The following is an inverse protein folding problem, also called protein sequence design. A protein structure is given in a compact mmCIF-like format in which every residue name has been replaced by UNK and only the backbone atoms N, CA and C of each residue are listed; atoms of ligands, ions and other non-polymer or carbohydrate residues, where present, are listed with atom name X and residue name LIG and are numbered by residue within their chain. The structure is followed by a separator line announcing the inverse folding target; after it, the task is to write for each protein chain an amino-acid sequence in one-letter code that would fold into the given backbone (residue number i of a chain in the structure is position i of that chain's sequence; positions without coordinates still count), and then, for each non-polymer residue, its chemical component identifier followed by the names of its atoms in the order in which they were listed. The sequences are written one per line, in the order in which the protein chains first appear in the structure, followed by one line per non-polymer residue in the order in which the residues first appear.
data_IF_933707611618
#
_entry.id   IF_933707611618
#
_cell.length_a   1.000
_cell.length_b   1.000
_cell.length_c   1.000
_cell.angle_alpha   90.00
_cell.angle_beta   90.00
_cell.angle_gamma   90.00
#
_symmetry.space_group_name_H-M   'P 1'
#
loop_
_entity.id
_entity.type
_entity.pdbx_description
1 polymer ?
#
# COMPACT_ATOMS: atom_id res chain seq x y z
N UNK A 1 -13.99 51.08 -14.86
CA UNK A 1 -14.21 49.78 -14.14
C UNK A 1 -12.89 48.85 -13.90
N UNK A 2 -13.53 48.35 -12.40
CA UNK A 2 -11.81 47.43 -11.91
C UNK A 2 -12.82 45.88 -12.47
N UNK A 3 -11.86 45.34 -13.54
CA UNK A 3 -12.20 44.11 -13.73
C UNK A 3 -12.00 42.76 -12.55
N UNK A 4 -12.68 42.31 -12.71
CA UNK A 4 -12.88 41.10 -11.18
C UNK A 4 -12.51 39.50 -11.98
N UNK A 5 -11.53 39.26 -11.14
CA UNK A 5 -11.51 37.73 -11.33
C UNK A 5 -12.93 37.21 -11.59
N UNK A 6 -13.98 37.44 -11.14
CA UNK A 6 -15.14 37.01 -11.34
C UNK A 6 -16.35 37.38 -12.65
N UNK A 7 -15.80 38.67 -13.20
CA UNK A 7 -15.57 39.11 -14.38
C UNK A 7 -15.33 38.28 -16.01
N UNK A 8 -14.56 37.21 -15.82
CA UNK A 8 -13.98 36.56 -16.74
C UNK A 8 -14.39 35.25 -17.03
N UNK A 9 -14.60 35.30 -18.81
CA UNK A 9 -15.43 34.12 -19.25
C UNK A 9 -14.79 32.42 -18.45
N UNK A 10 -15.87 31.65 -17.95
CA UNK A 10 -15.68 30.34 -17.16
C UNK A 10 -14.71 29.40 -17.94
N UNK A 11 -14.18 29.78 -19.37
CA UNK A 11 -13.39 28.64 -20.11
C UNK A 11 -11.85 29.38 -19.52
N UNK A 12 -11.82 30.51 -19.39
CA UNK A 12 -10.50 31.35 -19.14
C UNK A 12 -10.27 30.54 -17.20
N UNK A 13 -11.28 30.79 -16.78
CA UNK A 13 -11.47 30.13 -15.30
C UNK A 13 -10.74 28.48 -15.16
N UNK A 14 -11.89 27.89 -15.72
CA UNK A 14 -10.77 26.43 -16.20
C UNK A 14 -9.36 26.31 -16.42
N UNK A 15 -9.41 27.11 -17.13
CA UNK A 15 -8.05 27.08 -17.93
C UNK A 15 -6.92 27.30 -16.73
N UNK A 16 -7.16 28.59 -15.74
CA UNK A 16 -6.36 29.09 -14.68
C UNK A 16 -6.47 27.76 -13.69
N UNK A 17 -8.00 27.20 -13.00
CA UNK A 17 -8.22 26.38 -11.67
C UNK A 17 -7.00 25.15 -12.68
N UNK A 18 -7.02 23.96 -14.25
CA UNK A 18 -5.90 23.65 -14.78
C UNK A 18 -4.49 23.77 -14.36
N UNK A 19 -4.17 25.29 -14.45
CA UNK A 19 -3.03 25.35 -14.20
C UNK A 19 -2.35 25.83 -12.72
N UNK A 20 -2.91 25.84 -11.66
CA UNK A 20 -3.07 25.51 -10.34
C UNK A 20 -2.98 24.18 -9.74
N UNK A 21 -2.05 24.32 -8.69
CA UNK A 21 -1.85 23.22 -7.97
C UNK A 21 -3.34 23.52 -6.68
N UNK A 22 -3.10 22.28 -6.74
CA UNK A 22 -4.67 21.80 -5.59
C UNK A 22 -4.52 22.99 -4.33
N UNK A 23 -3.35 22.84 -3.74
CA UNK A 23 -3.41 24.03 -2.83
C UNK A 23 -3.70 25.15 -2.78
N UNK A 24 -3.45 26.10 -4.20
CA UNK A 24 -3.80 26.95 -4.48
C UNK A 24 -5.30 26.90 -4.99
N UNK A 25 -5.93 25.84 -4.94
CA UNK A 25 -7.43 26.17 -5.84
C UNK A 25 -8.05 25.75 -4.16
N UNK A 26 -7.48 25.13 -2.76
CA UNK A 26 -8.09 25.25 -1.64
C UNK A 26 -8.08 27.06 -1.62
N UNK A 27 -7.65 27.42 -1.30
CA UNK A 27 -6.87 29.12 -1.03
C UNK A 27 -7.85 30.22 -1.76
N UNK A 28 -8.32 29.52 -3.45
CA UNK A 28 -9.17 30.82 -3.81
C UNK A 28 -10.46 29.97 -3.50
N UNK A 29 -11.03 29.09 -3.19
CA UNK A 29 -12.19 28.22 -2.63
C UNK A 29 -12.60 28.81 -1.40
N UNK A 30 -11.60 29.63 -0.73
CA UNK A 30 -12.08 30.08 0.88
C UNK A 30 -11.81 31.68 0.41
N UNK A 31 -11.77 32.32 -0.84
CA UNK A 31 -11.83 33.76 -0.76
C UNK A 31 -12.97 34.96 -1.06
N UNK A 32 -13.62 33.60 -1.72
CA UNK A 32 -15.72 34.11 -1.54
C UNK A 32 -16.51 33.24 -1.95
N UNK A 33 -17.98 33.29 -1.85
CA UNK A 33 -18.97 32.55 -2.06
C UNK A 33 -18.99 31.96 -3.21
N UNK A 34 -19.12 33.17 -4.65
CA UNK A 34 -18.99 32.57 -5.63
C UNK A 34 -17.84 31.50 -6.33
N UNK A 35 -16.53 32.12 -5.99
CA UNK A 35 -15.30 31.33 -5.99
C UNK A 35 -15.53 29.82 -5.66
N UNK A 36 -16.04 29.76 -4.18
CA UNK A 36 -16.38 28.48 -3.90
C UNK A 36 -17.36 27.58 -4.90
N UNK A 37 -18.73 28.17 -4.80
CA UNK A 37 -19.62 27.27 -5.53
C UNK A 37 -19.23 26.76 -7.20
N UNK A 38 -18.18 28.24 -7.47
CA UNK A 38 -17.98 27.27 -8.91
C UNK A 38 -16.98 26.20 -8.85
N UNK A 39 -16.07 25.98 -7.78
CA UNK A 39 -15.00 25.46 -7.74
C UNK A 39 -15.69 24.00 -6.88
N UNK A 40 -16.75 23.45 -6.00
CA UNK A 40 -17.49 23.00 -5.90
C UNK A 40 -18.35 22.19 -6.96
N UNK A 41 -18.73 22.96 -7.75
CA UNK A 41 -19.30 22.57 -9.17
C UNK A 41 -18.93 22.12 -9.96
N UNK A 42 -17.51 22.31 -10.31
CA UNK A 42 -16.32 21.99 -11.50
C UNK A 42 -15.59 21.11 -11.42
N UNK A 43 -15.32 20.55 -9.72
CA UNK A 43 -14.71 19.88 -8.92
C UNK A 43 -13.30 19.47 -9.65
N UNK A 44 -12.47 20.47 -9.93
CA UNK A 44 -11.34 20.11 -10.50
C UNK A 44 -10.18 19.31 -9.79
N UNK A 45 -9.33 18.81 -10.61
CA UNK A 45 -8.72 17.61 -10.25
C UNK A 45 -7.43 18.10 -9.20
N UNK A 46 -7.61 17.13 -7.87
CA UNK A 46 -6.10 17.29 -7.10
C UNK A 46 -4.89 16.95 -8.09
N UNK A 47 -4.93 16.36 -8.62
CA UNK A 47 -3.42 15.75 -9.20
C UNK A 47 -2.52 15.32 -8.23
N UNK A 48 -2.85 14.86 -6.90
CA UNK A 48 -1.99 14.13 -5.89
C UNK A 48 -1.87 12.85 -6.24
N UNK A 49 -0.46 12.69 -6.47
CA UNK A 49 0.36 11.32 -6.91
C UNK A 49 0.24 10.61 -5.00
N UNK A 50 0.62 11.15 -4.29
CA UNK A 50 0.96 10.66 -3.33
C UNK A 50 0.25 11.26 -1.85
N UNK A 51 -0.08 10.40 -1.08
CA UNK A 51 -1.05 10.53 0.07
C UNK A 51 -0.65 9.64 1.19
N UNK A 52 -0.27 10.22 2.22
CA UNK A 52 0.51 9.45 3.37
C UNK A 52 -0.77 10.29 4.50
N UNK A 53 -1.24 9.45 5.55
CA UNK A 53 -1.44 9.28 6.19
C UNK A 53 -1.37 9.27 7.65
N UNK A 54 -0.89 9.86 8.51
CA UNK A 54 -1.02 9.30 10.47
C UNK A 54 -1.44 9.78 11.40
N UNK A 55 -2.46 8.59 11.76
CA UNK A 55 -3.12 8.91 13.00
C UNK A 55 -2.24 8.55 14.17
N UNK A 56 -2.44 9.14 14.96
CA UNK A 56 -1.46 9.40 16.33
C UNK A 56 -2.74 9.83 17.12
N UNK A 57 -2.43 9.26 18.58
CA UNK A 57 -3.12 10.03 19.60
C UNK A 57 -4.01 11.41 19.80
N UNK A 58 -3.29 12.21 19.47
CA UNK A 58 -3.83 13.74 19.80
C UNK A 58 -3.35 14.70 18.50
N UNK A 59 -2.95 14.29 17.18
CA UNK A 59 -2.72 14.27 16.08
C UNK A 59 -2.91 13.63 15.36
N UNK A 60 -2.82 14.37 13.84
CA UNK A 60 -2.99 13.63 12.34
C UNK A 60 -1.76 14.83 11.53
N UNK A 61 -1.36 13.49 11.11
CA UNK A 61 -0.16 14.49 9.99
C UNK A 61 -0.32 13.88 8.63
N UNK A 62 -0.48 14.73 7.61
CA UNK A 62 -1.03 14.49 6.42
C UNK A 62 0.11 15.05 5.67
N UNK A 63 0.98 13.81 4.53
CA UNK A 63 1.59 14.14 3.15
C UNK A 63 0.74 14.28 2.07
N UNK A 64 1.02 15.27 1.43
CA UNK A 64 0.63 15.44 -0.26
C UNK A 64 1.82 15.54 -1.10
N UNK A 65 1.59 14.70 -2.07
CA UNK A 65 2.46 15.27 -3.18
C UNK A 65 1.87 15.52 -4.43
N UNK A 66 2.69 15.92 -4.83
CA UNK A 66 2.05 16.04 -6.53
C UNK A 66 3.16 16.40 -7.45
N UNK A 67 3.12 16.80 -8.71
CA UNK A 67 4.14 17.09 -9.46
C UNK A 67 5.12 18.95 -9.23
N UNK A 68 4.93 19.21 -8.21
CA UNK A 68 4.80 20.65 -7.85
C UNK A 68 6.02 20.79 -6.85
N UNK A 69 5.69 19.88 -5.89
CA UNK A 69 6.28 19.70 -4.95
C UNK A 69 5.40 18.84 -3.85
N UNK A 70 6.16 18.93 -2.14
CA UNK A 70 5.02 18.09 -1.39
C UNK A 70 4.65 19.03 -0.30
N UNK A 71 3.50 18.95 0.44
CA UNK A 71 2.90 19.53 1.10
C UNK A 71 2.51 19.03 2.65
N UNK A 72 2.63 19.77 4.04
CA UNK A 72 2.37 18.79 5.04
C UNK A 72 1.57 19.50 5.86
N UNK A 73 0.18 18.84 6.36
CA UNK A 73 -0.51 19.47 6.73
C UNK A 73 -0.21 18.36 8.46
N UNK A 74 -0.20 18.97 9.76
CA UNK A 74 -0.61 18.57 11.39
C UNK A 74 -2.31 19.06 11.79
N UNK A 75 -2.83 18.91 12.14
CA UNK A 75 -4.13 18.81 12.90
C UNK A 75 -4.16 18.36 14.09
N UNK A 76 -3.78 19.36 15.26
CA UNK A 76 -3.55 18.69 16.58
C UNK A 76 -4.53 19.21 17.50
N UNK A 77 -4.64 18.19 18.09
CA UNK A 77 -6.04 18.75 19.35
C UNK A 77 -5.50 20.30 20.15
N UNK A 78 -6.01 21.23 20.09
CA UNK A 78 -5.89 22.02 20.92
C UNK A 78 -6.87 22.40 21.96
N UNK A 79 -6.57 22.86 23.20
CA UNK A 79 -7.34 23.07 24.21
C UNK A 79 -8.51 22.50 24.89
N UNK A 80 -8.43 20.83 24.02
CA UNK A 80 -10.11 19.73 24.36
C UNK A 80 -10.99 19.92 23.32
N UNK A 81 -11.23 21.22 22.48
CA UNK A 81 -12.12 21.24 21.76
C UNK A 81 -11.70 21.77 19.98
N UNK A 82 -10.69 22.95 20.64
CA UNK A 82 -9.98 23.37 19.33
C UNK A 82 -9.26 22.51 18.48
N UNK A 83 -8.74 22.89 17.33
CA UNK A 83 -7.57 22.38 16.28
C UNK A 83 -6.49 23.25 16.12
N UNK A 84 -5.24 22.51 16.45
CA UNK A 84 -4.28 23.93 15.97
C UNK A 84 -3.95 22.83 15.03
N UNK A 85 -4.10 23.73 13.59
CA UNK A 85 -3.63 23.52 12.14
C UNK A 85 -2.70 24.02 11.56
N UNK A 86 -1.57 22.91 11.63
CA UNK A 86 -0.29 24.12 11.16
C UNK A 86 -0.21 23.13 9.54
N UNK A 87 0.42 24.44 9.13
CA UNK A 87 0.87 24.18 7.58
C UNK A 87 2.89 24.37 7.51
N UNK A 88 3.76 23.75 7.29
CA UNK A 88 4.91 24.16 7.40
C UNK A 88 5.62 25.18 8.44
N UNK A 89 5.59 26.63 8.52
CA UNK A 89 6.17 26.83 9.30
C UNK A 89 4.72 28.00 9.87
N UNK A 90 3.29 27.82 9.56
CA UNK A 90 2.73 28.58 10.05
C UNK A 90 1.45 28.01 10.85
N UNK A 91 0.86 28.22 11.72
CA UNK A 91 -0.15 27.38 12.09
C UNK A 91 -1.59 28.94 12.82
N UNK A 92 -2.60 27.79 12.95
CA UNK A 92 -3.97 28.37 12.71
C UNK A 92 -4.20 27.62 13.88
N UNK A 93 -5.40 28.15 14.77
CA UNK A 93 -6.45 27.20 15.80
C UNK A 93 -7.77 27.71 14.95
N UNK A 94 -8.22 26.54 15.13
CA UNK A 94 -9.37 26.53 14.54
C UNK A 94 -10.13 26.08 15.58
N UNK A 95 -11.35 27.71 15.83
CA UNK A 95 -12.29 27.13 17.53
C UNK A 95 -13.16 26.17 17.60
N UNK A 96 -13.57 26.06 18.38
CA UNK A 96 -14.77 24.75 18.70
C UNK A 96 -14.95 23.80 17.22
N UNK A 97 -13.80 23.28 16.75
CA UNK A 97 -13.81 21.82 15.84
C UNK A 97 -13.06 21.50 16.65
N UNK A 98 -13.47 20.10 16.42
CA UNK A 98 -11.95 18.64 16.63
C UNK A 98 -11.08 18.50 15.83
N UNK A 99 -9.99 18.45 15.75
CA UNK A 99 -8.80 17.68 14.87
C UNK A 99 -9.51 16.43 14.08
N UNK A 100 -10.18 15.93 14.61
CA UNK A 100 -10.48 14.33 13.78
C UNK A 100 -11.67 15.05 12.49
N UNK A 101 -12.62 15.87 13.36
CA UNK A 101 -13.58 16.45 12.25
C UNK A 101 -12.70 17.28 11.37
N UNK A 102 -12.08 17.92 11.83
CA UNK A 102 -11.37 19.27 10.80
C UNK A 102 -10.44 18.29 9.67
N UNK A 103 -10.05 16.76 10.41
CA UNK A 103 -9.13 16.64 9.08
C UNK A 103 -10.15 15.23 8.00
N UNK A 104 -11.39 15.07 8.94
CA UNK A 104 -12.04 13.96 7.93
C UNK A 104 -12.87 14.92 6.85
N UNK A 105 -13.30 16.08 6.86
CA UNK A 105 -13.79 17.65 6.31
C UNK A 105 -13.00 17.20 5.38
N UNK A 106 -11.22 18.05 5.65
CA UNK A 106 -10.89 18.32 4.47
C UNK A 106 -10.46 16.79 3.63
N UNK A 107 -10.27 16.05 4.09
CA UNK A 107 -9.47 14.87 3.73
C UNK A 107 -10.88 13.92 2.81
N UNK A 108 -12.36 14.65 2.95
CA UNK A 108 -13.33 14.19 1.98
C UNK A 108 -12.90 14.86 1.09
N UNK A 109 -12.99 16.49 1.33
CA UNK A 109 -13.16 17.47 -0.12
C UNK A 109 -11.40 16.87 -0.98
N UNK A 110 -10.27 16.98 -0.21
CA UNK A 110 -9.23 16.48 -0.94
C UNK A 110 -9.70 15.28 -2.25
N UNK A 111 -10.74 14.05 -1.73
CA UNK A 111 -10.68 12.67 -2.03
C UNK A 111 -11.37 13.42 -3.14
N UNK A 112 -12.51 13.86 -2.71
CA UNK A 112 -13.70 14.51 -4.14
C UNK A 112 -13.30 14.51 -5.44
N UNK A 113 -12.09 15.44 -5.24
CA UNK A 113 -11.16 16.29 -6.27
C UNK A 113 -10.28 15.08 -6.88
N UNK A 114 -9.90 14.35 -6.42
CA UNK A 114 -9.07 13.28 -6.93
C UNK A 114 -9.02 12.00 -7.93
N UNK A 115 -9.54 12.63 -8.77
CA UNK A 115 -10.27 11.33 -9.66
C UNK A 115 -8.66 10.56 -10.78
N UNK A 116 -7.81 11.38 -10.72
CA UNK A 116 -6.26 10.34 -10.94
C UNK A 116 -6.40 9.27 -10.16
N UNK A 117 -5.49 8.54 -10.69
CA UNK A 117 -4.17 7.70 -9.92
C UNK A 117 -3.15 8.18 -8.95
N UNK A 118 -3.65 8.08 -7.79
CA UNK A 118 -2.72 8.10 -6.93
C UNK A 118 -1.58 6.81 -7.11
N UNK A 119 -0.48 7.35 -6.83
CA UNK A 119 0.63 6.25 -6.98
C UNK A 119 1.31 5.82 -6.07
N UNK A 120 0.85 6.42 -4.58
CA UNK A 120 1.00 5.60 -3.71
C UNK A 120 -0.06 6.33 -2.43
N UNK A 121 -0.32 5.31 -1.75
CA UNK A 121 -1.80 5.67 -0.66
C UNK A 121 -1.12 4.94 0.78
N UNK A 122 -0.45 5.87 1.58
CA UNK A 122 0.38 5.03 3.12
C UNK A 122 -0.84 5.70 4.10
N UNK A 123 -0.99 4.62 4.94
CA UNK A 123 -1.92 4.83 6.12
C UNK A 123 -1.08 4.33 7.45
N UNK A 124 -0.70 5.12 7.95
CA UNK A 124 -0.24 4.86 9.57
C UNK A 124 -0.69 5.21 10.49
N UNK A 125 -1.57 4.11 11.27
CA UNK A 125 -2.41 4.19 12.85
C UNK A 125 -1.92 3.78 13.92
N UNK A 126 -1.00 4.44 15.09
CA UNK A 126 -0.73 4.18 16.08
C UNK A 126 -1.93 3.43 17.22
N UNK A 127 -2.88 3.63 17.51
CA UNK A 127 -4.24 4.09 17.56
C UNK A 127 -5.72 2.94 16.52
N UNK A 128 -5.81 2.15 16.32
CA UNK A 128 -7.22 1.96 15.39
C UNK A 128 -8.38 2.09 16.22
N UNK A 129 -8.51 2.58 17.63
CA UNK A 129 -9.66 3.33 18.19
C UNK A 129 -10.10 4.10 17.73
N UNK A 130 -9.14 4.73 17.09
CA UNK A 130 -9.28 6.68 16.87
C UNK A 130 -10.15 6.70 15.71
N UNK A 131 -11.29 7.76 16.29
CA UNK A 131 -12.77 8.04 15.51
C UNK A 131 -12.33 8.06 13.68
N UNK A 132 -10.98 8.93 13.46
CA UNK A 132 -10.53 9.31 12.22
C UNK A 132 -9.94 8.49 11.33
N UNK A 133 -9.80 6.86 11.78
CA UNK A 133 -9.13 5.50 11.64
C UNK A 133 -10.29 5.25 11.06
N UNK A 134 -11.46 5.15 11.59
CA UNK A 134 -12.69 4.55 11.58
C UNK A 134 -13.33 4.94 10.72
N UNK A 135 -14.06 6.00 10.21
CA UNK A 135 -14.48 7.09 9.36
C UNK A 135 -13.45 7.02 8.21
N UNK A 136 -12.25 6.73 8.35
CA UNK A 136 -11.69 6.83 6.80
C UNK A 136 -12.38 6.06 5.43
N UNK A 137 -12.12 4.64 5.92
CA UNK A 137 -13.09 3.69 5.19
C UNK A 137 -14.25 3.99 4.86
N UNK A 138 -15.05 4.53 5.53
CA UNK A 138 -16.42 5.68 5.37
C UNK A 138 -16.27 6.60 4.00
N UNK A 139 -15.66 7.31 4.22
CA UNK A 139 -15.31 8.48 2.89
C UNK A 139 -14.64 7.78 1.58
N UNK A 140 -13.73 6.62 1.91
CA UNK A 140 -13.71 6.02 0.57
C UNK A 140 -15.22 5.75 -0.38
N UNK A 141 -16.20 4.74 0.90
CA UNK A 141 -16.96 3.89 0.67
C UNK A 141 -18.07 4.84 -0.09
N UNK A 142 -17.97 6.46 0.61
CA UNK A 142 -18.81 7.14 -0.19
C UNK A 142 -18.68 7.83 -1.86
N UNK A 143 -17.45 7.66 -2.23
CA UNK A 143 -17.19 8.13 -3.50
C UNK A 143 -17.54 7.43 -4.41
N UNK A 144 -18.50 7.76 -5.62
CA UNK A 144 -19.17 7.42 -6.39
C UNK A 144 -17.97 6.36 -7.54
N UNK A 145 -16.74 6.18 -7.67
CA UNK A 145 -16.01 5.67 -7.90
C UNK A 145 -14.63 5.54 -6.83
N UNK A 146 -14.51 4.29 -7.28
CA UNK A 146 -13.25 3.61 -6.20
C UNK A 146 -12.04 4.28 -6.49
N UNK A 147 -11.65 4.57 -5.46
CA UNK A 147 -9.70 5.43 -5.23
C UNK A 147 -9.16 4.18 -5.76
N UNK A 148 -8.56 4.78 -7.62
CA UNK A 148 -7.24 4.49 -8.25
C UNK A 148 -6.17 4.30 -7.61
N UNK A 149 -5.49 3.66 -6.78
CA UNK A 149 -4.42 3.34 -6.72
C UNK A 149 -3.31 2.43 -6.48
N UNK A 150 -1.83 2.65 -7.14
CA UNK A 150 -1.34 1.54 -7.52
C UNK A 150 -0.53 0.96 -6.55
N UNK A 151 0.03 1.48 -5.77
CA UNK A 151 0.84 1.06 -4.05
C UNK A 151 0.03 1.36 -2.98
N UNK A 152 -0.29 0.40 -2.79
CA UNK A 152 -1.14 0.76 -0.93
C UNK A 152 -0.29 0.48 -0.13
N UNK A 153 -0.31 1.16 1.32
CA UNK A 153 0.87 0.38 2.02
C UNK A 153 -0.15 0.90 3.27
N UNK A 154 0.39 0.08 4.48
CA UNK A 154 -0.58 -0.10 6.13
C UNK A 154 0.70 0.06 7.05
N UNK A 155 0.19 0.07 8.08
CA UNK A 155 1.72 0.29 8.90
C UNK A 155 0.28 0.56 10.38
N UNK A 156 0.14 -0.84 10.87
CA UNK A 156 -1.04 -0.82 12.02
C UNK A 156 -0.49 -1.18 13.44
N UNK A 157 -0.92 -0.86 14.61
CA UNK A 157 -0.51 -1.60 15.69
C UNK A 157 -1.17 -3.29 15.63
N UNK A 158 -2.60 -3.10 15.85
CA UNK A 158 -3.46 -4.04 16.22
C UNK A 158 -3.72 -5.01 15.49
N UNK A 159 -4.88 -5.84 15.31
CA UNK A 159 -5.25 -6.91 14.88
C UNK A 159 -6.21 -6.39 13.30
N UNK A 160 -6.33 -5.34 13.14
CA UNK A 160 -6.96 -4.63 11.65
C UNK A 160 -6.57 -5.09 10.64
N UNK A 161 -7.29 -6.16 10.20
CA UNK A 161 -7.80 -6.55 8.41
C UNK A 161 -7.80 -5.22 7.19
N UNK A 162 -7.08 -5.53 6.57
CA UNK A 162 -7.16 -4.84 5.11
C UNK A 162 -8.61 -4.92 4.94
N UNK A 163 -9.60 -5.57 4.97
CA UNK A 163 -11.08 -5.43 4.95
C UNK A 163 -11.77 -3.90 5.49
N UNK A 164 -11.41 -2.96 5.79
CA UNK A 164 -12.07 -1.97 6.29
C UNK A 164 -11.82 -1.07 4.99
N UNK A 165 -10.45 -0.69 4.32
CA UNK A 165 -9.69 -0.15 3.38
C UNK A 165 -9.98 -0.21 2.04
N UNK A 166 -9.18 -2.33 2.19
CA UNK A 166 -8.34 -2.90 0.26
C UNK A 166 -10.37 -2.62 -0.43
N UNK A 167 -11.05 -3.32 -0.12
CA UNK A 167 -12.49 -3.40 -0.58
C UNK A 167 -12.88 -1.70 -1.53
N UNK A 168 -12.36 -0.54 -1.00
CA UNK A 168 -12.58 0.36 -1.61
C UNK A 168 -11.46 0.96 -2.57
N UNK A 169 -10.39 0.36 -3.03
CA UNK A 169 -9.41 0.83 -3.99
C UNK A 169 -9.82 0.06 -5.01
N UNK A 170 -9.64 0.46 -6.23
CA UNK A 170 -9.77 0.55 -7.77
C UNK A 170 -8.98 -0.99 -7.85
N UNK A 171 -9.10 -2.40 -8.23
CA UNK A 171 -8.45 -3.48 -8.58
C UNK A 171 -7.45 -3.48 -9.85
N UNK A 172 -8.59 -2.91 -10.62
CA UNK A 172 -7.65 -2.70 -12.19
C UNK A 172 -6.33 -1.77 -11.88
N UNK A 173 -6.12 -1.25 -10.95
CA UNK A 173 -4.96 0.06 -10.99
C UNK A 173 -4.06 -0.27 -9.88
N UNK A 174 -4.26 -1.29 -8.84
CA UNK A 174 -3.85 -1.33 -7.71
C UNK A 174 -2.64 -2.77 -7.99
N UNK A 175 -1.13 -2.21 -7.94
CA UNK A 175 -0.37 -3.16 -8.38
C UNK A 175 0.22 -3.77 -6.83
N UNK A 176 0.34 -3.08 -6.02
CA UNK A 176 1.34 -3.29 -4.81
C UNK A 176 0.43 -3.06 -3.57
N UNK A 177 0.49 -4.27 -2.66
CA UNK A 177 -0.05 -4.24 -1.35
C UNK A 177 1.08 -4.44 -0.49
N UNK A 178 1.20 -3.34 0.74
CA UNK A 178 1.72 -4.16 1.80
C UNK A 178 1.39 -3.37 3.19
N UNK A 179 1.99 -4.20 4.17
CA UNK A 179 1.18 -4.11 5.62
C UNK A 179 2.66 -4.44 6.41
N UNK A 180 2.67 -3.44 7.00
CA UNK A 180 4.01 -3.48 7.97
C UNK A 180 3.67 -2.97 9.32
N UNK A 181 4.49 -3.47 10.80
CA UNK A 181 4.00 -2.91 12.10
C UNK A 181 4.26 -1.76 12.28
N UNK A 182 3.62 -0.78 12.84
CA UNK A 182 3.52 0.63 13.12
C UNK A 182 4.87 0.71 14.56
N UNK A 183 4.61 -0.50 15.15
CA UNK A 183 5.91 -0.56 16.28
C UNK A 183 7.08 -1.44 15.83
N UNK A 184 7.98 -1.84 16.64
CA UNK A 184 8.95 -2.51 16.48
C UNK A 184 9.03 -3.74 16.88
N UNK A 185 7.91 -4.43 17.48
CA UNK A 185 7.55 -5.83 18.15
C UNK A 185 6.78 -6.60 16.77
N UNK A 186 7.45 -7.75 16.55
CA UNK A 186 7.15 -8.78 15.37
C UNK A 186 5.53 -9.28 16.12
N UNK A 187 4.59 -8.87 16.15
CA UNK A 187 3.55 -9.60 16.47
C UNK A 187 2.60 -9.89 15.52
N UNK A 188 1.70 -11.38 15.83
CA UNK A 188 1.39 -12.13 14.71
C UNK A 188 0.33 -11.32 14.03
N UNK A 189 -0.15 -11.18 12.80
CA UNK A 189 -1.39 -10.91 12.23
C UNK A 189 -2.45 -12.46 11.63
N UNK A 190 -3.37 -12.37 12.43
CA UNK A 190 -3.96 -13.24 12.10
C UNK A 190 -4.71 -12.98 10.62
N UNK A 191 -4.65 -13.81 9.60
CA UNK A 191 -4.77 -12.88 8.36
C UNK A 191 -6.22 -13.76 7.73
N UNK A 192 -6.97 -12.74 7.78
CA UNK A 192 -8.26 -13.41 7.79
C UNK A 192 -8.73 -13.96 6.39
N UNK A 193 -9.47 -14.97 5.82
CA UNK A 193 -9.54 -15.71 4.50
C UNK A 193 -10.42 -14.82 3.57
N UNK A 194 -11.52 -14.40 3.90
CA UNK A 194 -12.23 -13.17 2.97
C UNK A 194 -11.00 -12.40 2.23
N UNK A 195 -10.20 -11.93 2.76
CA UNK A 195 -9.60 -11.28 2.33
C UNK A 195 -8.78 -11.68 0.52
N UNK A 196 -8.70 -13.10 0.74
CA UNK A 196 -8.12 -13.85 -0.32
C UNK A 196 -8.89 -13.92 -1.64
N UNK A 197 -10.72 -13.35 -1.25
CA UNK A 197 -11.67 -13.30 -2.13
C UNK A 197 -11.90 -11.99 -3.14
N UNK A 198 -11.21 -10.80 -2.48
CA UNK A 198 -10.61 -9.27 -3.00
C UNK A 198 -10.16 -9.32 -4.49
N UNK A 199 -11.21 -8.83 -5.45
CA UNK A 199 -10.23 -8.68 -6.51
C UNK A 199 -9.11 -7.79 -6.33
N UNK A 200 -8.85 -7.17 -5.58
CA UNK A 200 -7.67 -6.32 -5.34
C UNK A 200 -6.66 -7.37 -4.50
N UNK A 201 -7.16 -8.39 -4.03
CA UNK A 201 -5.72 -9.43 -3.95
C UNK A 201 -5.37 -10.17 -4.83
N UNK A 202 -6.29 -10.71 -5.83
CA UNK A 202 -6.17 -11.62 -6.59
C UNK A 202 -5.65 -11.05 -8.08
N UNK A 203 -5.98 -9.90 -7.90
CA UNK A 203 -5.20 -8.97 -9.67
C UNK A 203 -3.61 -8.29 -9.01
N UNK A 204 -3.47 -7.84 -7.57
CA UNK A 204 -2.42 -6.94 -7.13
C UNK A 204 -1.26 -8.26 -7.66
N UNK A 205 -0.26 -7.27 -8.37
CA UNK A 205 0.86 -7.89 -8.88
C UNK A 205 2.21 -8.14 -7.74
N UNK A 206 2.18 -7.73 -6.60
CA UNK A 206 2.92 -8.12 -5.23
C UNK A 206 2.36 -7.61 -4.05
N UNK A 207 3.02 -8.67 -2.87
CA UNK A 207 2.74 -8.45 -1.56
C UNK A 207 3.95 -8.50 -0.71
N UNK A 208 4.24 -7.52 0.17
CA UNK A 208 4.91 -7.47 1.03
C UNK A 208 4.40 -7.31 2.35
N UNK A 209 5.24 -7.98 3.34
CA UNK A 209 4.78 -7.90 4.87
C UNK A 209 5.78 -8.00 5.59
N UNK A 210 6.15 -7.48 6.84
CA UNK A 210 7.23 -6.97 8.12
C UNK A 210 6.49 -7.98 8.85
N UNK A 211 4.82 -7.83 9.01
CA UNK A 211 4.35 -8.86 9.95
C UNK A 211 4.27 -10.07 9.40
N UNK A 212 4.50 -10.90 10.83
CA UNK A 212 4.26 -12.30 11.05
C UNK A 212 3.13 -12.80 10.80
N UNK A 213 2.60 -13.53 9.84
CA UNK A 213 1.63 -13.94 9.34
C UNK A 213 0.73 -15.46 9.93
N UNK A 214 -0.01 -15.42 10.75
CA UNK A 214 -0.76 -16.82 11.04
C UNK A 214 -1.54 -17.05 10.28
N UNK A 215 -1.92 -17.99 9.24
CA UNK A 215 -2.18 -19.03 7.72
C UNK A 215 -2.61 -20.19 7.94
N UNK A 216 -3.32 -20.31 6.85
CA UNK A 216 -3.93 -22.22 6.82
C UNK A 216 -3.01 -22.43 5.85
N UNK A 217 -2.95 -21.77 4.92
CA UNK A 217 -2.62 -21.90 3.15
C UNK A 217 -1.24 -21.26 2.45
N UNK A 218 -0.36 -21.21 2.03
CA UNK A 218 0.44 -20.20 1.01
C UNK A 218 -0.10 -20.21 -0.29
N UNK A 219 -1.17 -20.94 -0.38
CA UNK A 219 -1.78 -21.16 -1.79
C UNK A 219 -2.15 -19.80 -2.47
N UNK A 220 -2.77 -18.73 -1.79
CA UNK A 220 -3.19 -17.50 -2.32
C UNK A 220 -1.96 -16.53 -2.52
N UNK A 221 -0.63 -16.61 -2.15
CA UNK A 221 0.69 -16.58 -2.85
C UNK A 221 1.00 -16.60 -3.74
N UNK A 222 0.59 -17.45 -4.74
CA UNK A 222 1.28 -18.14 -5.22
C UNK A 222 1.45 -17.38 -7.25
N UNK A 223 0.33 -16.15 -7.16
CA UNK A 223 -0.12 -15.70 -8.57
C UNK A 223 0.90 -14.48 -8.15
N UNK A 224 1.43 -13.42 -7.35
CA UNK A 224 2.29 -12.60 -7.29
C UNK A 224 3.26 -13.01 -7.90
N UNK A 225 4.10 -11.85 -8.63
CA UNK A 225 5.02 -11.51 -9.49
C UNK A 225 6.18 -11.51 -8.19
N UNK A 226 5.99 -10.54 -7.70
CA UNK A 226 7.10 -10.43 -6.32
C UNK A 226 6.49 -10.27 -5.08
N UNK A 227 6.98 -10.65 -3.97
CA UNK A 227 7.06 -10.37 -2.61
C UNK A 227 8.24 -11.17 -1.20
N UNK A 228 7.73 -10.62 -0.08
CA UNK A 228 8.05 -10.84 0.91
C UNK A 228 7.38 -11.07 2.04
N UNK A 229 7.08 -12.58 3.07
CA UNK A 229 6.11 -12.61 3.77
C UNK A 229 6.58 -13.24 5.14
N UNK A 230 6.57 -12.74 5.85
CA UNK A 230 6.85 -13.41 7.56
C UNK A 230 5.63 -14.56 7.75
N UNK A 231 6.11 -16.11 8.12
CA UNK A 231 5.13 -16.71 8.38
C UNK A 231 5.74 -17.92 9.91
N UNK A 232 4.44 -17.40 10.91
CA UNK A 232 4.80 -18.13 11.35
C UNK A 232 4.73 -20.15 11.70
N UNK A 233 4.11 -21.27 10.96
CA UNK A 233 4.21 -22.25 10.42
C UNK A 233 4.16 -22.46 8.93
N UNK A 234 4.94 -23.54 8.71
CA UNK A 234 4.78 -23.79 6.82
C UNK A 234 5.00 -25.16 7.24
N UNK A 235 5.27 -26.11 6.17
CA UNK A 235 5.07 -27.47 6.14
C UNK A 235 5.55 -27.77 4.64
N UNK A 236 6.32 -29.32 3.96
CA UNK A 236 6.91 -29.54 2.96
C UNK A 236 5.34 -29.18 1.77
N UNK A 237 4.36 -29.91 2.01
CA UNK A 237 3.40 -30.01 1.17
C UNK A 237 3.17 -28.46 0.66
N UNK A 238 3.12 -27.39 1.75
CA UNK A 238 2.68 -26.06 1.22
C UNK A 238 3.47 -25.21 0.51
N UNK A 239 4.91 -25.74 0.59
CA UNK A 239 6.39 -25.33 -0.12
C UNK A 239 6.26 -25.70 -1.38
N UNK A 240 5.94 -26.96 -1.57
CA UNK A 240 6.25 -27.75 -2.92
C UNK A 240 4.84 -26.80 -3.66
N UNK A 241 4.14 -26.94 -3.38
CA UNK A 241 2.53 -26.24 -4.26
C UNK A 241 2.99 -24.66 -4.40
N UNK A 242 3.66 -23.87 -3.58
CA UNK A 242 3.99 -22.48 -3.57
C UNK A 242 5.30 -22.76 -4.84
N UNK A 243 5.73 -23.24 -4.63
CA UNK A 243 7.12 -23.86 -5.83
C UNK A 243 6.46 -24.16 -7.02
N UNK A 244 5.65 -25.01 -7.66
CA UNK A 244 4.95 -25.12 -8.51
C UNK A 244 4.09 -24.29 -9.17
N UNK A 245 3.20 -23.42 -8.28
CA UNK A 245 2.92 -21.85 -8.67
C UNK A 245 4.20 -21.01 -9.14
N UNK A 246 4.90 -20.54 -8.57
CA UNK A 246 5.94 -20.11 -9.40
C UNK A 246 6.43 -20.84 -10.10
N UNK A 247 6.69 -21.77 -10.39
CA UNK A 247 7.69 -22.03 -11.70
C UNK A 247 6.28 -21.83 -12.80
N UNK A 248 4.62 -22.65 -12.40
CA UNK A 248 4.48 -22.03 -13.80
C UNK A 248 4.22 -20.71 -14.27
N UNK A 249 4.54 -19.71 -13.78
CA UNK A 249 3.91 -18.42 -13.58
C UNK A 249 5.09 -17.71 -14.32
N UNK A 250 4.38 -17.37 -15.81
CA UNK A 250 5.34 -16.48 -16.41
C UNK A 250 5.98 -15.08 -16.42
N UNK A 251 4.51 -14.07 -14.93
CA UNK A 251 5.26 -13.33 -14.59
C UNK A 251 5.99 -13.47 -13.33
N UNK A 252 6.38 -14.24 -13.09
CA UNK A 252 7.23 -14.43 -11.80
C UNK A 252 8.60 -13.65 -11.46
N UNK A 253 8.75 -13.30 -10.61
CA UNK A 253 9.83 -12.42 -10.55
C UNK A 253 10.49 -13.27 -9.37
N UNK A 254 10.53 -12.35 -8.26
CA UNK A 254 11.02 -12.84 -6.74
C UNK A 254 10.17 -12.81 -5.30
N UNK A 255 10.02 -13.91 -4.67
CA UNK A 255 9.06 -14.17 -3.64
C UNK A 255 10.14 -14.52 -2.63
N UNK A 256 9.80 -14.10 -1.35
CA UNK A 256 10.51 -14.82 -0.20
C UNK A 256 9.62 -15.15 1.20
N UNK A 257 10.02 -16.10 1.82
CA UNK A 257 8.94 -16.49 2.66
C UNK A 257 10.18 -16.93 4.05
N UNK A 258 9.78 -15.69 4.87
CA UNK A 258 10.40 -16.28 6.42
C UNK A 258 9.58 -17.13 6.97
N UNK A 259 10.24 -17.89 7.65
CA UNK A 259 9.18 -18.91 8.76
C UNK A 259 9.82 -18.97 10.60
N UNK A 260 9.01 -18.88 10.76
CA UNK A 260 9.37 -19.36 12.34
C UNK A 260 9.26 -21.01 12.64
N UNK A 261 8.58 -21.79 12.26
CA UNK A 261 8.25 -23.11 12.25
C UNK A 261 8.37 -23.94 11.30
N UNK A 262 8.95 -25.05 10.68
CA UNK A 262 9.05 -25.73 9.13
C UNK A 262 8.28 -27.09 9.63
N UNK A 263 7.92 -27.55 9.33
CA UNK A 263 7.36 -29.02 9.75
C UNK A 263 7.80 -30.13 8.43
N UNK A 264 8.64 -30.88 8.95
CA UNK A 264 9.01 -31.53 7.55
C UNK A 264 9.88 -31.03 6.73
N UNK A 265 11.11 -30.03 6.84
CA UNK A 265 12.17 -29.33 5.67
C UNK A 265 12.92 -30.57 4.99
N UNK A 266 13.18 -31.30 5.56
CA UNK A 266 14.05 -32.51 5.12
C UNK A 266 13.33 -33.09 4.04
N UNK A 267 11.61 -33.37 3.66
CA UNK A 267 10.72 -33.54 2.87
C UNK A 267 11.12 -32.74 1.81
N UNK A 268 11.33 -31.70 2.42
CA UNK A 268 11.15 -30.46 0.99
C UNK A 268 12.32 -30.63 0.54
N UNK A 269 13.22 -31.00 1.30
CA UNK A 269 14.36 -30.67 0.51
C UNK A 269 14.90 -32.10 -0.52
N UNK A 270 14.32 -33.50 -0.16
CA UNK A 270 14.38 -34.21 -0.61
C UNK A 270 13.39 -33.90 -2.04
N UNK A 271 12.21 -33.59 -1.62
CA UNK A 271 11.95 -33.04 -3.12
C UNK A 271 12.03 -32.17 -3.48
N UNK A 272 13.23 -31.26 -3.40
CA UNK A 272 13.93 -30.34 -4.00
C UNK A 272 15.21 -30.67 -5.15
N UNK A 273 15.64 -31.88 -4.68
CA UNK A 273 16.37 -32.73 -5.01
C UNK A 273 18.33 -32.44 -4.59
N UNK A 274 19.02 -32.43 -5.43
CA UNK A 274 20.29 -32.29 -5.11
C UNK A 274 20.41 -30.38 -5.15
N UNK A 275 20.84 -29.96 -4.33
CA UNK A 275 21.24 -29.09 -3.86
C UNK A 275 22.82 -28.28 -5.01
N UNK A 276 23.02 -27.29 -5.32
CA UNK A 276 23.78 -26.81 -5.55
C UNK A 276 24.48 -26.20 -3.75
N UNK A 277 25.66 -26.65 -2.94
CA UNK A 277 25.97 -25.97 -1.97
C UNK A 277 27.51 -25.02 -2.45
N UNK A 278 27.64 -23.93 -1.48
CA UNK A 278 28.38 -23.09 -1.74
C UNK A 278 28.48 -22.11 0.04
N UNK A 279 29.56 -22.08 0.53
CA UNK A 279 29.55 -21.72 1.76
C UNK A 279 28.48 -21.84 3.19
N UNK A 280 27.85 -23.26 2.91
CA UNK A 280 26.87 -23.81 4.09
C UNK A 280 25.61 -23.03 3.63
N UNK A 281 25.27 -22.40 2.27
CA UNK A 281 24.31 -21.85 1.97
C UNK A 281 24.02 -23.75 0.85
N UNK A 282 22.21 -23.53 0.32
CA UNK A 282 22.19 -24.48 -0.81
C UNK A 282 20.97 -23.54 -1.01
N UNK A 283 21.19 -24.08 -2.80
CA UNK A 283 20.48 -23.31 -3.94
C UNK A 283 20.23 -24.60 -4.74
N UNK A 284 18.77 -24.17 -5.51
CA UNK A 284 18.50 -25.41 -6.58
C UNK A 284 17.71 -25.04 -7.33
N UNK A 285 17.89 -25.04 -8.63
CA UNK A 285 17.41 -24.45 -9.85
C UNK A 285 16.47 -25.45 -10.57
N UNK A 286 15.17 -24.85 -11.42
CA UNK A 286 14.45 -25.85 -12.42
C UNK A 286 13.91 -25.29 -13.60
N UNK A 287 14.03 -26.07 -14.46
CA UNK A 287 13.32 -25.45 -15.74
C UNK A 287 12.24 -24.87 -15.46
N UNK A 288 11.44 -23.58 -16.12
CA UNK A 288 10.47 -23.04 -16.02
C UNK A 288 10.09 -23.41 -18.19
N UNK A 289 8.83 -22.87 -18.39
CA UNK A 289 8.74 -22.48 -19.82
C UNK A 289 9.06 -21.47 -20.85
N UNK A 290 9.79 -20.79 -20.31
CA UNK A 290 10.98 -19.87 -20.78
C UNK A 290 12.06 -20.85 -20.71
N UNK A 291 12.86 -21.21 -21.48
CA UNK A 291 14.24 -22.09 -21.99
C UNK A 291 15.37 -20.97 -21.26
N UNK A 292 15.18 -19.80 -21.66
CA UNK A 292 16.46 -19.03 -21.27
C UNK A 292 16.66 -18.47 -19.74
N UNK A 293 15.42 -18.59 -18.94
CA UNK A 293 15.43 -18.91 -17.83
C UNK A 293 15.18 -20.03 -16.71
N UNK A 294 15.34 -19.73 -15.40
CA UNK A 294 15.10 -20.96 -14.55
C UNK A 294 14.17 -20.50 -12.91
N UNK A 295 13.89 -20.84 -12.53
CA UNK A 295 13.26 -20.79 -10.64
C UNK A 295 14.71 -21.64 -10.15
N UNK A 296 14.87 -20.13 -9.57
CA UNK A 296 15.91 -20.72 -8.12
C UNK A 296 15.39 -20.61 -6.88
N UNK A 297 15.68 -21.58 -5.82
CA UNK A 297 15.14 -21.53 -4.69
C UNK A 297 16.69 -21.65 -3.91
N UNK A 298 16.77 -20.53 -3.30
CA UNK A 298 17.85 -20.33 -2.37
C UNK A 298 17.21 -20.62 -0.30
N UNK A 299 18.04 -21.26 0.21
CA UNK A 299 17.93 -21.41 1.51
C UNK A 299 18.35 -20.74 2.65
N UNK A 300 18.19 -19.54 2.74
CA UNK A 300 19.60 -19.03 3.95
C UNK A 300 18.96 -19.77 5.56
N UNK A 301 19.44 -20.45 6.15
CA UNK A 301 19.69 -20.96 7.45
C UNK A 301 19.77 -20.20 8.80
N UNK A 302 20.76 -19.23 8.35
CA UNK A 302 20.55 -18.10 9.46
C UNK A 302 19.16 -16.91 9.40
N UNK A 303 18.79 -16.95 8.81
CA UNK A 303 17.64 -16.07 8.74
C UNK A 303 16.51 -17.27 8.83
N UNK A 304 16.07 -18.27 8.24
CA UNK A 304 14.95 -19.31 8.43
C UNK A 304 14.43 -18.59 7.40
N UNK A 305 14.84 -18.64 6.48
CA UNK A 305 14.45 -18.17 5.05
C UNK A 305 14.05 -18.94 3.51
N UNK A 306 13.56 -19.36 3.07
CA UNK A 306 13.74 -19.53 1.39
C UNK A 306 13.42 -17.82 0.61
N UNK A 307 14.15 -17.74 -0.29
CA UNK A 307 14.21 -17.17 -1.19
C UNK A 307 14.07 -17.89 -3.05
N UNK A 308 12.82 -17.72 -3.72
CA UNK A 308 12.22 -17.98 -4.78
C UNK A 308 12.76 -16.39 -5.67
N UNK A 309 13.39 -17.14 -6.82
CA UNK A 309 13.69 -15.77 -7.95
C UNK A 309 14.24 -17.03 -9.19
N UNK A 310 13.34 -15.74 -10.35
CA UNK A 310 13.48 -16.41 -11.72
C UNK A 310 14.71 -15.57 -12.18
N UNK A 311 16.14 -16.11 -12.60
CA UNK A 311 17.10 -16.00 -13.02
C UNK A 311 17.04 -16.09 -14.72
N UNK A 312 18.27 -15.39 -14.87
CA UNK A 312 18.88 -15.88 -16.47
C UNK A 312 19.28 -17.47 -16.43
N UNK A 313 19.34 -18.20 -17.44
CA UNK A 313 19.64 -19.68 -17.51
C UNK A 313 21.65 -19.41 -17.63
N UNK A 314 22.02 -18.77 -17.84
CA UNK A 314 23.38 -18.16 -18.06
C UNK A 314 24.20 -17.82 -16.74
N UNK A 315 23.14 -17.66 -15.42
CA UNK A 315 23.78 -17.14 -14.67
C UNK A 315 23.66 -18.27 -13.67
N UNK A 316 23.48 -19.51 -13.96
CA UNK A 316 23.09 -20.88 -13.04
C UNK A 316 24.79 -21.44 -12.93
N UNK A 317 25.31 -21.77 -11.65
CA UNK A 317 26.70 -22.05 -11.91
C UNK A 317 26.93 -23.48 -12.95
N UNK A 318 28.02 -23.46 -13.71
CA UNK A 318 28.03 -24.33 -14.62
C UNK A 318 28.29 -25.82 -14.04
N UNK A 319 28.42 -26.16 -12.48
CA UNK A 319 28.32 -27.14 -11.54
C UNK A 319 27.26 -27.59 -10.60
N UNK A 320 25.95 -26.89 -11.13
CA UNK A 320 24.71 -27.15 -10.83
C UNK A 320 23.88 -27.80 -11.67
N UNK A 321 22.89 -28.76 -11.01
CA UNK A 321 21.83 -29.29 -11.64
C UNK A 321 20.78 -28.38 -12.02
N UNK A 322 20.25 -28.16 -13.55
CA UNK A 322 18.62 -27.74 -13.47
C UNK A 322 18.08 -29.05 -13.35
N UNK A 323 17.18 -29.07 -12.47
CA UNK A 323 15.77 -29.90 -12.22
C UNK A 323 14.49 -29.64 -13.32
N UNK A 324 14.37 -30.43 -14.00
CA UNK A 324 13.32 -30.24 -15.15
C UNK A 324 11.93 -30.17 -14.90
#
# INVERSE_FOLDING_TARGET
MEISLLDIPEVAMDRILENLDFITIQILRKVCHDLRNYIDDKVPESNILRLSIHFAMRCIFVTYQDFSGQFEMEYEEFDGKSTRLKQSRNQKILENLNFEEAFLTDLQLILRHQKGILENLMVRSLLTTSQSFREFPKILKSRKKLLRVKNFEVYLKDELSLQPILPFLDSSFLKTISIYNSTMNPDFLEFKEDVWDLDQWKKAEKFYTSRRLTIASLEHFGHFQAGFIRIKATNSNQMVDLKKKFQGNPKFRSFRVDFQEFDTILEFFRFLGPAHQFYGEKKWFFGVENPEKCLSIFYDLPNRQFTFAQIDRDRVPSNAIIQE
#
